data_IF_536708718016
#
_entry.id   IF_536708718016
#
_cell.length_a   1.000
_cell.length_b   1.000
_cell.length_c   1.000
_cell.angle_alpha   90.00
_cell.angle_beta   90.00
_cell.angle_gamma   90.00
#
_symmetry.space_group_name_H-M   'P 1'
#
loop_
_entity.id
_entity.type
_entity.pdbx_description
1 polymer ?
#
# COMPACT_ATOMS: atom_id res chain seq x y z
N UNK A 1 8.08 -3.37 7.15
CA UNK A 1 9.01 -3.56 8.08
C UNK A 1 9.45 -4.85 7.52
N UNK A 2 10.54 -5.02 7.45
CA UNK A 2 11.79 -6.27 7.40
C UNK A 2 11.09 -6.78 8.33
N UNK A 3 11.36 -8.52 8.09
CA UNK A 3 10.96 -9.47 8.50
C UNK A 3 9.44 -9.87 8.49
N UNK A 4 8.42 -9.02 8.02
CA UNK A 4 7.29 -9.31 7.97
C UNK A 4 6.75 -10.42 7.65
N UNK A 5 7.25 -11.40 6.84
CA UNK A 5 7.33 -12.72 6.31
C UNK A 5 8.04 -13.78 6.97
N UNK A 6 9.09 -13.31 7.07
CA UNK A 6 10.36 -14.34 7.73
C UNK A 6 10.23 -14.73 8.84
N UNK A 7 9.68 -13.57 9.74
CA UNK A 7 9.90 -13.57 11.14
C UNK A 7 8.29 -13.19 12.25
N UNK A 8 7.06 -13.95 11.12
CA UNK A 8 6.01 -14.04 11.57
C UNK A 8 5.63 -13.78 12.63
N UNK A 9 6.25 -15.05 13.55
CA UNK A 9 5.78 -15.19 15.04
C UNK A 9 6.11 -13.64 15.49
N UNK A 10 7.32 -12.90 15.55
CA UNK A 10 7.46 -11.70 15.87
C UNK A 10 6.31 -10.34 15.62
N UNK A 11 5.91 -10.73 14.08
CA UNK A 11 4.61 -9.47 13.53
C UNK A 11 3.50 -10.05 14.17
N UNK A 12 3.16 -10.94 14.39
CA UNK A 12 2.23 -11.50 15.19
C UNK A 12 1.72 -11.32 16.48
N UNK A 13 2.87 -11.15 17.30
CA UNK A 13 2.92 -10.54 18.90
C UNK A 13 2.78 -9.47 18.60
N UNK A 14 2.83 -8.43 18.12
CA UNK A 14 3.21 -7.10 17.20
C UNK A 14 1.43 -6.61 16.95
N UNK A 15 0.84 -7.46 16.07
CA UNK A 15 -0.40 -7.29 15.96
C UNK A 15 -1.52 -7.59 17.45
N UNK A 16 -1.44 -8.59 18.32
CA UNK A 16 -1.96 -8.97 19.37
C UNK A 16 -1.97 -7.81 19.96
N UNK A 17 -0.59 -7.19 20.33
CA UNK A 17 -0.36 -5.88 21.15
C UNK A 17 -1.05 -4.67 20.83
N UNK A 18 -1.63 -4.50 19.18
CA UNK A 18 -2.72 -3.39 18.31
C UNK A 18 -3.43 -3.73 19.22
N UNK A 19 -4.24 -4.84 18.67
CA UNK A 19 -5.45 -5.40 18.86
C UNK A 19 -5.70 -5.30 20.83
N UNK A 20 -5.00 -5.61 21.64
CA UNK A 20 -4.80 -5.46 23.20
C UNK A 20 -5.22 -4.11 23.70
N UNK A 21 -4.34 -2.70 22.62
CA UNK A 21 -4.78 -1.70 23.23
C UNK A 21 -6.18 -1.21 22.48
N UNK A 22 -6.14 -1.48 20.93
CA UNK A 22 -8.12 -0.85 20.86
C UNK A 22 -8.95 -1.54 21.57
N UNK A 23 -8.66 -2.83 22.03
CA UNK A 23 -9.73 -3.28 23.33
C UNK A 23 -9.85 -2.17 24.61
N UNK A 24 -8.41 -1.98 24.73
CA UNK A 24 -8.14 -0.81 26.03
C UNK A 24 -8.68 0.55 25.73
N UNK A 25 -9.07 1.07 24.67
CA UNK A 25 -9.19 2.26 24.70
C UNK A 25 -10.63 2.27 24.20
N UNK A 26 -11.51 0.97 23.27
CA UNK A 26 -12.90 1.07 23.52
C UNK A 26 -13.46 0.98 24.62
N UNK A 27 -13.19 -0.29 25.63
CA UNK A 27 -13.67 -0.12 27.01
C UNK A 27 -13.51 0.95 27.92
N UNK A 28 -12.95 1.81 27.48
CA UNK A 28 -12.46 2.83 28.48
C UNK A 28 -11.78 2.73 29.70
N UNK A 29 -10.53 1.74 29.74
CA UNK A 29 -9.47 1.08 30.72
C UNK A 29 -8.50 2.41 30.65
N UNK A 30 -8.38 3.15 29.13
CA UNK A 30 -7.46 4.05 29.07
C UNK A 30 -6.99 5.38 29.97
N UNK A 31 -9.07 5.39 30.41
CA UNK A 31 -9.10 6.74 30.98
C UNK A 31 -8.89 6.80 32.34
N UNK A 32 -8.33 5.31 33.02
CA UNK A 32 -8.58 5.03 34.26
C UNK A 32 -7.19 5.06 35.13
N UNK A 33 -6.32 4.58 33.73
CA UNK A 33 -4.47 5.04 33.84
C UNK A 33 -4.01 6.56 34.17
N UNK A 34 -2.77 6.34 35.00
CA UNK A 34 -2.19 7.93 35.06
C UNK A 34 -2.08 8.67 33.88
N UNK A 35 -2.21 9.56 33.76
CA UNK A 35 -1.94 10.91 32.49
C UNK A 35 -0.95 10.67 31.61
N UNK A 36 0.67 10.13 31.88
CA UNK A 36 1.36 9.68 31.35
C UNK A 36 1.88 8.53 30.68
N UNK A 37 1.12 7.59 31.40
CA UNK A 37 0.90 5.62 30.92
C UNK A 37 -0.45 6.25 29.91
N UNK A 38 -1.16 6.65 29.77
CA UNK A 38 -2.32 6.69 28.71
C UNK A 38 -1.46 7.38 27.55
N UNK A 39 -0.31 8.58 27.94
CA UNK A 39 -0.21 9.44 26.39
C UNK A 39 1.36 8.07 25.72
N UNK A 40 1.77 7.32 26.84
CA UNK A 40 2.84 6.53 26.19
C UNK A 40 2.10 5.31 25.18
N UNK A 41 1.08 4.49 25.89
CA UNK A 41 -0.03 3.63 25.04
C UNK A 41 -0.42 4.73 23.68
N UNK A 42 -0.74 5.65 23.76
CA UNK A 42 -1.28 6.20 22.52
C UNK A 42 -0.51 6.64 21.21
N UNK A 43 0.92 6.84 22.17
CA UNK A 43 2.23 6.65 20.64
C UNK A 43 2.50 5.54 20.35
N UNK A 44 2.00 4.39 21.74
CA UNK A 44 2.46 2.78 20.80
C UNK A 44 1.56 2.66 20.06
N UNK A 45 0.54 2.94 20.15
CA UNK A 45 -0.83 2.59 19.52
C UNK A 45 -0.73 2.92 17.92
N UNK A 46 -0.52 4.63 17.52
CA UNK A 46 -0.01 5.38 16.70
C UNK A 46 1.02 4.28 16.28
N UNK A 47 1.91 4.17 16.49
CA UNK A 47 3.46 3.24 15.65
C UNK A 47 2.87 1.86 15.71
N UNK A 48 2.26 1.44 15.73
CA UNK A 48 1.46 0.02 15.67
C UNK A 48 0.60 -0.15 14.59
N UNK A 49 -0.67 0.97 14.63
CA UNK A 49 -0.98 0.78 13.72
C UNK A 49 -1.09 1.68 12.32
N UNK A 50 0.35 2.43 12.33
CA UNK A 50 0.93 2.51 10.98
C UNK A 50 1.76 1.34 10.78
N UNK A 51 2.34 0.63 11.55
CA UNK A 51 3.13 -0.59 10.90
C UNK A 51 2.59 -1.56 10.81
N UNK A 52 1.59 -2.31 11.42
CA UNK A 52 0.96 -3.66 11.08
C UNK A 52 -0.87 -3.55 11.00
N UNK A 53 -1.12 -2.62 11.04
CA UNK A 53 -2.68 -2.22 11.02
C UNK A 53 -3.38 -2.42 10.09
N UNK A 54 -2.51 -2.85 8.72
CA UNK A 54 -3.14 -3.15 7.48
C UNK A 54 -3.13 -4.72 6.99
N UNK A 55 -2.22 -5.47 8.31
CA UNK A 55 -2.12 -6.87 8.23
C UNK A 55 -2.85 -7.01 9.40
N UNK A 56 -3.55 -6.63 10.19
CA UNK A 56 -4.25 -7.08 11.60
C UNK A 56 -5.15 -8.09 11.70
N UNK A 57 -6.14 -8.27 10.51
CA UNK A 57 -7.20 -9.47 9.93
C UNK A 57 -6.58 -10.81 9.53
N UNK A 58 -4.73 -10.57 8.75
CA UNK A 58 -4.53 -11.81 8.40
C UNK A 58 -3.94 -12.98 9.18
N UNK A 59 -4.42 -14.07 8.87
CA UNK A 59 -4.98 -15.30 9.88
C UNK A 59 -3.48 -16.16 10.04
N UNK A 60 -2.15 -15.74 8.86
CA UNK A 60 -1.17 -16.66 8.63
C UNK A 60 -0.47 -15.75 7.46
N UNK A 61 0.80 -16.89 6.88
CA UNK A 61 1.20 -16.53 5.89
C UNK A 61 0.48 -15.69 4.21
N UNK A 62 0.61 -15.06 3.77
CA UNK A 62 -0.28 -14.83 2.85
C UNK A 62 -0.17 -16.06 1.33
N UNK A 63 -0.95 -16.33 0.43
CA UNK A 63 -0.73 -17.27 -0.53
C UNK A 63 0.16 -16.78 -2.02
N UNK A 64 0.02 -15.56 -1.58
CA UNK A 64 0.97 -14.35 -3.00
C UNK A 64 0.70 -12.89 -2.31
N UNK A 65 1.65 -12.36 -3.11
CA UNK A 65 2.12 -10.68 -2.49
C UNK A 65 2.10 -10.19 -3.91
N UNK A 66 1.01 -8.84 -4.01
CA UNK A 66 1.59 -8.01 -4.98
C UNK A 66 2.02 -6.90 -4.73
N UNK A 67 2.95 -6.34 -5.37
CA UNK A 67 4.04 -5.44 -5.76
C UNK A 67 3.88 -4.37 -6.25
N UNK A 68 4.02 -3.15 -5.91
CA UNK A 68 4.01 -1.86 -6.55
C UNK A 68 4.86 -1.14 -7.01
N UNK A 69 5.96 -1.40 -6.33
CA UNK A 69 7.25 -0.61 -6.63
C UNK A 69 8.46 -2.03 -5.76
N UNK A 70 8.55 -2.89 -7.18
CA UNK A 70 9.41 -3.99 -6.96
C UNK A 70 11.15 -3.59 -6.30
N UNK A 71 11.69 -2.08 -7.14
CA UNK A 71 12.97 -2.00 -6.71
C UNK A 71 12.77 -1.17 -5.05
N UNK A 72 11.67 -0.40 -4.70
CA UNK A 72 11.72 -0.13 -3.31
C UNK A 72 11.04 -0.79 -2.53
N UNK A 73 10.45 -1.63 -2.52
CA UNK A 73 10.15 -3.08 -1.57
C UNK A 73 10.81 -3.98 -1.91
N UNK A 74 12.07 -3.90 -2.14
CA UNK A 74 13.53 -5.22 -2.55
C UNK A 74 13.00 -5.96 -1.29
N UNK A 75 12.86 -5.57 0.28
CA UNK A 75 12.99 -6.67 1.16
C UNK A 75 11.82 -7.73 1.04
N UNK A 76 10.76 -7.08 0.81
CA UNK A 76 9.74 -7.67 0.72
C UNK A 76 9.43 -8.88 -0.31
N UNK A 77 10.05 -8.80 -1.44
CA UNK A 77 10.40 -9.56 -2.62
C UNK A 77 11.63 -10.75 -2.05
N UNK A 78 12.42 -10.40 -1.73
CA UNK A 78 13.48 -11.25 -0.75
C UNK A 78 12.96 -12.21 0.17
N UNK A 79 12.24 -11.61 0.72
CA UNK A 79 11.40 -12.19 1.73
C UNK A 79 10.52 -13.15 1.41
N UNK A 80 10.07 -13.01 0.46
CA UNK A 80 8.54 -13.74 -0.38
C UNK A 80 9.38 -15.16 -1.13
N UNK A 81 10.54 -14.54 -1.54
CA UNK A 81 11.71 -15.16 -2.52
C UNK A 81 12.06 -16.75 -1.47
N UNK A 82 12.44 -15.99 -0.36
CA UNK A 82 12.77 -17.73 0.91
C UNK A 82 11.65 -18.17 1.67
N UNK A 83 10.84 -17.71 1.37
CA UNK A 83 9.38 -17.98 1.81
C UNK A 83 8.46 -19.39 1.05
N UNK A 84 9.32 -18.92 -0.37
CA UNK A 84 8.55 -19.68 -1.29
C UNK A 84 6.74 -19.31 -1.45
N UNK A 85 6.59 -17.66 -1.59
CA UNK A 85 5.79 -16.67 -1.48
C UNK A 85 5.22 -16.66 -3.20
N UNK A 86 4.67 -16.97 -3.84
CA UNK A 86 4.39 -16.02 -4.93
C UNK A 86 4.49 -14.76 -5.39
N UNK A 87 5.48 -14.32 -6.09
CA UNK A 87 5.72 -12.69 -6.27
C UNK A 87 4.85 -12.35 -7.30
N UNK A 88 4.01 -10.98 -7.41
CA UNK A 88 3.65 -10.27 -8.52
C UNK A 88 3.93 -9.12 -8.31
N UNK A 89 4.44 -8.58 -9.44
CA UNK A 89 4.99 -7.30 -9.36
C UNK A 89 4.88 -6.37 -10.68
N UNK A 90 4.76 -5.03 -10.15
CA UNK A 90 4.72 -3.73 -11.26
C UNK A 90 6.41 -3.22 -11.99
N UNK A 91 6.34 -3.78 -12.60
CA UNK A 91 7.76 -3.84 -12.99
C UNK A 91 8.01 -2.84 -14.04
N UNK A 92 8.97 -1.50 -13.86
CA UNK A 92 9.11 -0.02 -14.72
C UNK A 92 10.37 -0.40 -15.22
N UNK A 93 10.82 0.29 -16.23
CA UNK A 93 12.52 0.42 -17.08
C UNK A 93 13.68 0.50 -15.57
N UNK A 94 13.35 0.66 -14.77
CA UNK A 94 14.53 1.48 -13.48
C UNK A 94 14.42 0.21 -12.49
N UNK A 95 13.33 -1.02 -12.47
CA UNK A 95 13.36 -2.04 -12.11
C UNK A 95 14.13 -3.22 -12.33
N UNK A 96 14.46 -4.16 -10.92
CA UNK A 96 14.93 -5.57 -11.35
C UNK A 96 13.69 -6.70 -11.81
N UNK A 97 13.43 -7.47 -12.90
CA UNK A 97 12.71 -8.17 -12.90
C UNK A 97 13.05 -9.59 -11.85
N UNK A 98 14.28 -9.75 -11.42
CA UNK A 98 14.49 -11.33 -11.08
C UNK A 98 14.13 -11.37 -9.61
N UNK A 99 13.21 -12.71 -9.50
CA UNK A 99 12.64 -12.78 -8.34
C UNK A 99 11.33 -12.11 -8.49
N UNK A 100 10.64 -12.00 -9.62
CA UNK A 100 9.20 -11.89 -9.74
C UNK A 100 8.75 -13.05 -10.37
N UNK A 101 7.17 -13.70 -10.08
CA UNK A 101 6.65 -14.63 -10.27
C UNK A 101 6.10 -14.53 -11.61
N UNK A 102 5.21 -13.28 -11.59
CA UNK A 102 4.70 -12.55 -12.58
C UNK A 102 4.69 -11.41 -12.36
N UNK A 103 5.24 -11.17 -13.80
CA UNK A 103 5.58 -9.55 -14.13
C UNK A 103 4.39 -8.84 -14.60
N UNK A 104 3.89 -7.32 -14.22
CA UNK A 104 3.20 -6.89 -15.00
C UNK A 104 4.05 -5.25 -15.81
N UNK A 105 4.48 -4.91 -16.79
CA UNK A 105 5.19 -4.02 -17.72
C UNK A 105 4.21 -2.98 -17.06
N UNK A 106 4.63 -1.87 -16.47
CA UNK A 106 3.43 -0.79 -16.34
C UNK A 106 4.84 0.24 -15.75
N UNK A 107 4.16 1.51 -15.47
CA UNK A 107 4.88 2.74 -14.46
C UNK A 107 4.63 2.69 -13.26
N UNK A 108 5.43 2.43 -12.06
CA UNK A 108 5.34 2.27 -10.96
C UNK A 108 4.56 3.41 -10.03
N UNK A 109 5.29 4.38 -10.57
CA UNK A 109 4.98 6.52 -9.97
C UNK A 109 3.37 6.66 -10.12
N UNK A 110 3.11 6.64 -11.48
CA UNK A 110 1.84 7.09 -11.87
C UNK A 110 0.53 6.98 -11.03
N UNK A 111 0.14 7.70 -10.85
CA UNK A 111 -1.23 7.24 -9.91
C UNK A 111 -2.61 6.35 -10.64
N UNK A 112 -2.46 7.04 -12.09
CA UNK A 112 -3.81 6.58 -13.18
C UNK A 112 -3.17 4.90 -12.92
N UNK A 113 -1.41 4.34 -13.45
CA UNK A 113 -1.34 3.20 -13.90
C UNK A 113 -1.49 2.26 -12.22
N UNK A 114 -0.83 2.91 -11.38
CA UNK A 114 -1.15 1.99 -9.77
C UNK A 114 -2.50 1.58 -9.98
N UNK A 115 -3.74 2.88 -10.25
CA UNK A 115 -4.98 2.70 -9.59
C UNK A 115 -5.77 1.52 -10.50
N UNK A 116 -5.37 1.37 -11.90
CA UNK A 116 -5.68 0.63 -13.08
C UNK A 116 -5.13 -0.70 -12.57
N UNK A 117 -4.02 -1.32 -12.38
CA UNK A 117 -3.48 -2.37 -12.13
C UNK A 117 -3.96 -3.17 -10.86
N UNK A 118 -3.80 -2.15 -9.71
CA UNK A 118 -4.52 -2.14 -8.79
C UNK A 118 -6.25 -2.51 -8.55
N UNK A 119 -6.74 -2.01 -9.37
CA UNK A 119 -8.08 -2.52 -9.57
C UNK A 119 -8.75 -4.01 -10.39
N UNK A 120 -8.15 -4.04 -11.56
CA UNK A 120 -7.53 -5.68 -11.90
C UNK A 120 -7.74 -6.51 -11.32
N UNK A 121 -6.23 -6.25 -10.48
CA UNK A 121 -6.04 -7.37 -9.46
C UNK A 121 -7.19 -7.39 -8.34
N UNK A 122 -7.33 -6.25 -7.70
CA UNK A 122 -8.56 -6.59 -6.87
C UNK A 122 -9.80 -7.38 -7.31
N UNK A 123 -10.26 -6.92 -8.51
CA UNK A 123 -11.08 -8.06 -9.09
C UNK A 123 -11.02 -9.29 -9.36
N UNK A 124 -9.83 -9.43 -10.01
CA UNK A 124 -9.44 -10.99 -10.05
C UNK A 124 -9.64 -11.25 -8.61
N UNK A 125 -8.77 -11.13 -7.16
CA UNK A 125 -9.07 -11.75 -5.90
C UNK A 125 -10.93 -11.79 -5.52
N UNK A 126 -11.51 -10.88 -6.00
CA UNK A 126 -12.89 -10.96 -5.47
C UNK A 126 -13.40 -11.71 -6.07
N UNK A 127 -13.47 -12.43 -7.53
CA UNK A 127 -13.73 -13.50 -8.37
C UNK A 127 -13.13 -14.76 -7.81
N UNK A 128 -12.33 -15.05 -7.73
CA UNK A 128 -11.24 -16.14 -7.09
C UNK A 128 -12.19 -16.54 -5.78
N UNK A 129 -12.76 -15.32 -4.61
CA UNK A 129 -12.90 -16.06 -3.45
C UNK A 129 -14.24 -16.11 -3.55
N UNK A 130 -15.11 -15.65 -4.63
CA UNK A 130 -16.37 -15.94 -5.35
C UNK A 130 -16.51 -17.27 -5.79
N UNK A 131 -15.96 -17.85 -6.82
CA UNK A 131 -15.74 -19.03 -7.39
C UNK A 131 -15.16 -19.78 -6.12
N UNK A 132 -14.19 -19.64 -5.10
CA UNK A 132 -14.37 -20.39 -4.17
C UNK A 132 -15.19 -20.72 -3.03
N UNK A 133 -16.30 -20.13 -2.97
CA UNK A 133 -17.27 -19.93 -2.21
C UNK A 133 -18.37 -21.10 -3.24
N UNK A 134 -18.49 -21.69 -4.12
CA UNK A 134 -19.04 -22.57 -5.19
C UNK A 134 -20.30 -21.22 -5.72
N UNK A 135 -20.10 -19.86 -5.84
CA UNK A 135 -20.78 -19.55 -6.68
C UNK A 135 -20.04 -19.65 -8.05
N UNK A 136 -20.74 -19.96 -9.09
CA UNK A 136 -20.43 -20.33 -10.59
C UNK A 136 -20.27 -19.05 -10.81
N UNK A 137 -18.82 -18.37 -11.53
CA UNK A 137 -18.52 -17.69 -12.06
C UNK A 137 -19.76 -17.25 -13.31
N UNK A 138 -20.71 -16.03 -13.85
CA UNK A 138 -21.22 -15.78 -14.60
C UNK A 138 -19.78 -15.56 -15.58
N UNK A 139 -20.21 -16.28 -17.05
CA UNK A 139 -19.23 -15.51 -17.65
C UNK A 139 -19.30 -15.12 -18.66
N UNK A 140 -18.71 -13.53 -17.87
CA UNK A 140 -18.13 -12.49 -18.54
C UNK A 140 -16.50 -12.13 -18.68
N UNK A 141 -16.21 -12.08 -19.52
CA UNK A 141 -15.08 -11.97 -19.87
C UNK A 141 -15.07 -10.16 -19.69
N UNK A 142 -13.39 -9.70 -19.30
CA UNK A 142 -13.44 -8.48 -18.78
C UNK A 142 -13.56 -7.54 -20.15
N UNK A 143 -14.75 -6.64 -19.66
CA UNK A 143 -15.19 -6.00 -21.03
C UNK A 143 -14.09 -4.96 -20.57
N UNK A 144 -13.15 -4.83 -21.22
CA UNK A 144 -12.73 -3.29 -21.39
C UNK A 144 -13.24 -2.36 -22.15
N UNK A 145 -14.41 -2.09 -21.10
CA UNK A 145 -14.77 -0.53 -21.32
C UNK A 145 -14.08 0.08 -22.00
N UNK A 146 -14.15 0.17 -23.56
CA UNK A 146 -13.86 1.76 -24.03
C UNK A 146 -14.13 2.86 -23.12
N UNK A 147 -13.25 3.46 -22.37
CA UNK A 147 -13.62 4.97 -21.99
C UNK A 147 -14.33 5.88 -22.82
N UNK A 148 -15.70 6.30 -22.15
CA UNK A 148 -16.19 6.96 -23.23
C UNK A 148 -15.67 8.34 -23.01
N UNK A 149 -15.63 8.97 -23.96
CA UNK A 149 -14.72 10.36 -24.27
C UNK A 149 -15.55 11.38 -23.88
N UNK A 150 -16.17 11.21 -22.54
CA UNK A 150 -16.91 12.44 -21.86
C UNK A 150 -16.89 12.84 -20.90
N UNK A 151 -15.68 12.79 -20.70
CA UNK A 151 -14.72 13.41 -19.60
C UNK A 151 -14.53 14.87 -19.84
N UNK A 152 -15.45 15.90 -19.21
CA UNK A 152 -15.24 17.43 -19.36
C UNK A 152 -13.56 17.55 -19.40
N UNK A 153 -13.46 18.20 -20.94
CA UNK A 153 -12.29 18.69 -21.02
C UNK A 153 -11.73 20.19 -19.63
N UNK A 154 -10.90 19.37 -18.92
CA UNK A 154 -10.49 20.37 -17.94
C UNK A 154 -9.30 21.36 -18.80
N UNK A 155 -9.93 22.41 -19.30
CA UNK A 155 -9.52 23.62 -19.73
C UNK A 155 -8.48 23.70 -19.23
N UNK A 156 -6.95 23.92 -19.74
CA UNK A 156 -5.66 24.34 -18.91
C UNK A 156 -6.26 26.18 -19.11
N UNK A 157 -6.75 26.77 -18.61
CA UNK A 157 -6.78 27.92 -18.43
C UNK A 157 -6.43 29.22 -17.11
N UNK A 158 -6.61 28.08 -16.13
CA UNK A 158 -6.12 28.92 -14.49
C UNK A 158 -4.78 28.47 -14.10
N UNK A 159 -3.65 28.22 -14.84
CA UNK A 159 -2.50 27.96 -14.37
C UNK A 159 -1.45 28.95 -14.40
N UNK A 160 -1.79 30.02 -15.04
CA UNK A 160 -0.74 30.97 -15.61
C UNK A 160 -0.56 32.61 -15.20
N UNK A 161 -1.63 32.61 -14.07
CA UNK A 161 -1.15 33.97 -13.41
C UNK A 161 -0.69 33.53 -11.66
N UNK A 162 0.41 32.37 -11.63
CA UNK A 162 1.12 32.32 -10.12
C UNK A 162 2.12 32.04 -10.36
N UNK A 163 2.47 31.97 -11.54
CA UNK A 163 3.84 31.89 -12.13
C UNK A 163 4.83 33.42 -11.88
N UNK A 164 3.89 34.59 -11.95
CA UNK A 164 4.57 35.72 -11.91
C UNK A 164 5.45 36.27 -11.18
N UNK A 165 5.21 36.27 -10.00
CA UNK A 165 5.50 36.59 -8.67
C UNK A 165 6.96 36.11 -7.90
N UNK A 166 7.40 34.92 -8.56
CA UNK A 166 8.89 34.67 -8.20
C UNK A 166 10.13 35.13 -8.42
N UNK A 167 10.18 35.54 -9.23
CA UNK A 167 11.21 36.46 -10.48
C UNK A 167 12.33 37.67 -9.41
N UNK A 168 11.55 38.12 -8.04
CA UNK A 168 12.48 38.70 -7.27
C UNK A 168 13.08 38.47 -6.34
N UNK A 169 13.38 37.11 -6.15
CA UNK A 169 14.61 37.08 -5.25
C UNK A 169 16.04 37.47 -5.85
N UNK A 170 16.07 38.40 -5.62
CA UNK A 170 17.86 39.32 -5.76
C UNK A 170 18.52 38.57 -4.35
N UNK A 171 19.27 37.40 -5.62
CA UNK A 171 20.63 36.37 -4.44
C UNK A 171 21.60 37.86 -4.40
N UNK A 172 21.58 38.62 -3.15
CA UNK A 172 23.11 39.13 -3.27
C UNK A 172 24.41 38.48 -2.75
N UNK A 173 25.05 38.17 -3.94
CA UNK A 173 26.59 37.77 -3.79
C UNK A 173 27.35 38.22 -2.44
N UNK A 174 27.51 37.04 -1.50
CA UNK A 174 29.16 38.46 -0.07
C UNK A 174 30.56 38.22 -0.86
N UNK A 175 30.59 39.42 -1.10
CA UNK A 175 32.30 39.82 -1.20
C UNK A 175 32.82 39.65 -0.19
N UNK A 176 33.99 38.86 -0.29
CA UNK A 176 35.00 38.72 0.45
C UNK A 176 34.70 37.51 1.78
#
# INVERSE_FOLDING_TARGET
LGGTLTNWKTIRGSIRRLIDIEEMISSGRIEKLIKKEAVEIQKEYTKLKASVGGIKDMKGLPDAIFVVDVKYEKIAVLEAKKMGIPVIGIVDTNSDPDGIDTIIPANDDAIRSIRLITKVIADACARGIESAKGFAPKSDAPVIQKVKKDDPEVTIEDSQEEVADLSLIHISEPTR
#
